data_IF_084295923374
#
_entry.id   IF_084295923374
#
_cell.length_a   1.000
_cell.length_b   1.000
_cell.length_c   1.000
_cell.angle_alpha   90.00
_cell.angle_beta   90.00
_cell.angle_gamma   90.00
#
_symmetry.space_group_name_H-M   'P 1'
#
loop_
_entity.id
_entity.type
_entity.pdbx_description
1 polymer ?
#
# COMPACT_ATOMS: atom_id res chain seq x y z
N UNK A 1 8.24 13.52 6.99
CA UNK A 1 7.81 13.17 6.23
C UNK A 1 6.57 12.20 6.98
N UNK A 2 6.41 11.76 7.83
CA UNK A 2 5.76 11.10 8.48
C UNK A 2 4.15 11.78 9.12
N UNK A 3 4.42 13.04 8.39
CA UNK A 3 3.13 13.36 9.45
C UNK A 3 1.85 13.96 8.24
N UNK A 4 0.75 14.13 8.55
CA UNK A 4 -0.26 14.30 7.62
C UNK A 4 0.25 15.07 6.78
N UNK A 5 0.56 16.70 7.19
CA UNK A 5 1.17 17.64 6.88
C UNK A 5 2.23 18.14 6.36
N UNK A 6 2.68 17.17 6.33
CA UNK A 6 4.51 17.27 6.19
C UNK A 6 4.38 17.98 4.68
N UNK A 7 3.83 17.18 3.59
CA UNK A 7 3.87 17.58 2.35
C UNK A 7 4.06 19.12 1.64
N UNK A 8 2.47 19.11 2.28
CA UNK A 8 1.64 20.68 2.77
C UNK A 8 2.69 21.92 2.70
N UNK A 9 3.62 21.25 4.13
CA UNK A 9 4.44 22.60 5.21
C UNK A 9 5.85 22.43 4.20
N UNK A 10 6.27 21.65 3.22
CA UNK A 10 7.58 21.50 3.00
C UNK A 10 7.29 21.49 1.27
N UNK A 11 6.20 22.02 0.61
CA UNK A 11 6.00 21.52 -0.98
C UNK A 11 6.04 22.97 -1.61
N UNK A 12 6.24 24.52 -0.94
CA UNK A 12 6.18 25.59 -1.12
C UNK A 12 4.93 26.22 -1.88
N UNK A 13 3.88 25.46 -1.71
CA UNK A 13 2.38 25.26 -2.51
C UNK A 13 2.09 24.80 -3.71
N UNK A 14 3.66 24.13 -4.17
CA UNK A 14 3.36 23.37 -5.59
C UNK A 14 2.80 21.56 -5.16
N UNK A 15 1.74 21.35 -6.20
CA UNK A 15 1.17 20.37 -5.39
C UNK A 15 1.98 19.03 -6.50
N UNK A 16 3.07 19.09 -7.11
CA UNK A 16 3.55 18.28 -7.64
C UNK A 16 4.70 17.81 -6.47
N UNK A 17 5.13 19.17 -5.88
CA UNK A 17 6.32 18.88 -4.87
C UNK A 17 5.75 18.01 -3.66
N UNK A 18 4.27 18.74 -3.55
CA UNK A 18 3.83 17.88 -2.14
C UNK A 18 3.73 16.45 -2.58
N UNK A 19 2.96 16.01 -3.69
CA UNK A 19 3.14 14.53 -4.03
C UNK A 19 4.14 13.98 -4.19
N UNK A 20 5.49 13.86 -4.53
CA UNK A 20 6.99 13.62 -4.21
C UNK A 20 7.24 13.37 -2.83
N UNK A 21 6.48 14.38 -1.71
CA UNK A 21 7.35 14.16 -0.59
C UNK A 21 6.38 12.82 -0.10
N UNK A 22 5.22 12.81 -0.87
CA UNK A 22 4.27 11.77 -0.30
C UNK A 22 4.74 10.20 -0.22
N UNK A 23 5.41 10.34 -2.31
CA UNK A 23 5.58 9.31 -2.81
C UNK A 23 6.74 8.56 -2.04
N UNK A 24 7.79 9.69 -1.81
CA UNK A 24 8.95 9.38 -0.78
C UNK A 24 8.69 8.78 0.34
N UNK A 25 7.71 9.51 1.44
CA UNK A 25 7.43 8.54 2.48
C UNK A 25 6.79 7.28 2.27
N UNK A 26 6.04 6.63 1.38
CA UNK A 26 5.03 6.02 1.06
C UNK A 26 6.47 4.60 0.67
N UNK A 27 7.62 5.26 -0.18
CA UNK A 27 8.50 4.41 -0.39
C UNK A 27 9.35 3.44 0.67
N UNK A 28 9.89 4.48 1.33
CA UNK A 28 10.39 4.70 2.63
C UNK A 28 9.74 3.16 3.75
N UNK A 29 8.56 3.32 3.41
CA UNK A 29 6.78 2.54 3.69
C UNK A 29 7.37 1.19 3.76
N UNK A 30 7.45 1.21 2.20
CA UNK A 30 7.07 -0.21 1.10
C UNK A 30 8.66 -0.65 1.80
N UNK A 31 9.69 -0.25 1.34
CA UNK A 31 11.45 -0.91 1.20
C UNK A 31 11.59 -1.29 3.13
N UNK A 32 11.34 -0.59 4.07
CA UNK A 32 11.22 -0.78 5.48
C UNK A 32 10.21 -2.48 5.52
N UNK A 33 9.10 -2.33 5.29
CA UNK A 33 8.19 -3.78 5.35
C UNK A 33 9.14 -4.76 4.20
N UNK A 34 9.43 -4.38 3.04
CA UNK A 34 9.78 -5.69 2.06
C UNK A 34 11.16 -5.80 2.71
N UNK A 35 12.30 -4.93 3.16
CA UNK A 35 13.22 -5.91 4.03
C UNK A 35 13.17 -6.57 5.27
N UNK A 36 11.74 -6.15 6.22
CA UNK A 36 11.47 -7.44 7.31
C UNK A 36 10.87 -8.32 7.13
N UNK A 37 10.33 -8.33 5.87
CA UNK A 37 9.67 -9.86 5.44
C UNK A 37 10.92 -10.61 4.70
N UNK A 38 11.83 -9.72 3.98
CA UNK A 38 13.25 -10.69 3.51
C UNK A 38 14.25 -11.49 4.50
N UNK A 39 13.89 -10.47 5.63
CA UNK A 39 15.02 -10.86 7.04
C UNK A 39 14.27 -11.68 8.15
N UNK A 40 12.52 -12.06 7.77
CA UNK A 40 11.67 -12.59 8.52
C UNK A 40 12.01 -12.21 9.80
N UNK A 41 11.45 -10.94 9.99
CA UNK A 41 12.09 -10.15 11.52
C UNK A 41 10.57 -9.97 11.85
N UNK A 42 9.94 -9.76 12.78
CA UNK A 42 8.77 -9.91 13.57
C UNK A 42 8.43 -8.38 14.03
N UNK A 43 8.92 -7.43 13.55
CA UNK A 43 8.95 -6.10 13.43
C UNK A 43 9.50 -5.17 12.07
N UNK A 44 8.18 -4.52 11.94
CA UNK A 44 8.43 -2.90 10.69
C UNK A 44 8.78 -1.97 11.48
N UNK A 45 9.73 -1.20 11.21
CA UNK A 45 9.88 0.42 12.15
C UNK A 45 9.11 0.98 11.99
N UNK A 46 8.49 1.01 10.60
CA UNK A 46 7.24 2.05 9.95
C UNK A 46 6.15 1.54 10.24
N UNK A 47 6.16 0.43 10.93
CA UNK A 47 4.41 0.07 10.97
C UNK A 47 3.63 0.59 11.50
N UNK A 48 2.46 1.12 11.14
CA UNK A 48 1.41 2.34 11.67
C UNK A 48 2.22 3.56 11.92
N UNK A 49 3.46 3.90 10.95
CA UNK A 49 4.06 5.03 11.20
C UNK A 49 3.63 5.91 10.03
N UNK A 50 3.17 7.06 10.01
CA UNK A 50 2.03 7.73 8.93
C UNK A 50 0.91 8.16 9.02
N UNK A 51 0.17 7.18 10.00
CA UNK A 51 -1.11 7.51 9.90
C UNK A 51 -1.77 9.06 9.55
N UNK A 52 -2.67 9.02 8.72
CA UNK A 52 -3.08 10.43 8.01
C UNK A 52 -2.27 10.67 6.91
N UNK A 53 -0.92 10.86 6.46
CA UNK A 53 -0.52 10.72 5.23
C UNK A 53 -1.24 10.05 4.00
N UNK A 54 -1.41 10.94 3.39
CA UNK A 54 -2.00 10.58 2.06
C UNK A 54 -1.74 9.92 1.22
N UNK A 55 -2.39 8.71 0.52
CA UNK A 55 -1.89 7.53 -0.34
C UNK A 55 -1.69 8.85 -1.75
N UNK A 56 -0.61 8.19 -2.61
CA UNK A 56 0.52 8.37 -3.66
C UNK A 56 -1.09 8.62 -4.86
N UNK A 57 -0.62 9.53 -5.65
CA UNK A 57 -1.89 9.46 -6.85
C UNK A 57 -1.52 8.42 -8.53
N UNK A 58 -2.01 8.24 -9.26
CA UNK A 58 -1.86 7.56 -10.16
C UNK A 58 -0.26 8.20 -11.13
N UNK A 59 0.30 7.54 -11.58
CA UNK A 59 1.61 8.08 -12.37
C UNK A 59 1.74 8.87 -13.43
N UNK A 60 0.20 8.47 -14.27
CA UNK A 60 -0.22 9.64 -15.17
C UNK A 60 -0.29 11.27 -14.49
N UNK A 61 -0.62 11.26 -13.30
CA UNK A 61 -1.74 12.20 -12.66
C UNK A 61 -0.07 13.17 -12.59
N UNK A 62 0.52 12.00 -11.96
CA UNK A 62 2.07 13.20 -11.53
C UNK A 62 2.43 13.65 -12.64
N UNK A 63 2.56 12.95 -13.66
CA UNK A 63 3.14 13.12 -14.74
C UNK A 63 2.99 14.18 -15.12
N UNK A 64 1.16 14.45 -15.61
CA UNK A 64 0.77 15.89 -15.96
C UNK A 64 0.85 16.72 -15.02
N UNK A 65 1.35 16.95 -13.61
CA UNK A 65 0.77 17.97 -12.60
C UNK A 65 -0.76 18.15 -11.97
N UNK A 66 -1.36 17.35 -12.80
CA UNK A 66 -2.95 17.15 -12.64
C UNK A 66 -2.95 16.18 -10.97
N UNK A 67 -2.63 16.43 -10.25
CA UNK A 67 -2.41 16.06 -8.64
C UNK A 67 -3.92 16.08 -7.93
N UNK A 68 -4.75 15.05 -7.83
CA UNK A 68 -5.95 14.99 -7.29
C UNK A 68 -5.95 14.99 -5.65
N UNK A 69 -6.67 15.30 -5.34
CA UNK A 69 -6.79 15.81 -3.89
C UNK A 69 -6.30 14.24 -2.85
N UNK A 70 -5.39 13.74 -2.23
CA UNK A 70 -5.03 12.54 -1.69
C UNK A 70 -6.25 11.92 -1.17
N UNK A 71 -6.27 10.88 -0.95
CA UNK A 71 -7.14 9.72 0.10
C UNK A 71 -6.28 9.23 0.94
N UNK A 72 -6.85 9.00 2.24
CA UNK A 72 -5.98 8.38 3.24
C UNK A 72 -6.18 6.75 3.46
N UNK A 73 -5.59 5.88 4.22
CA UNK A 73 -5.35 4.44 4.21
C UNK A 73 -6.66 4.03 4.59
N UNK A 74 -7.08 4.69 5.77
CA UNK A 74 -8.57 4.40 6.26
C UNK A 74 -9.59 4.86 5.05
N UNK A 75 -9.99 5.91 4.50
CA UNK A 75 -10.76 6.18 3.26
C UNK A 75 -10.43 4.48 2.08
N UNK A 76 -9.35 3.98 2.20
CA UNK A 76 -9.04 2.56 1.91
C UNK A 76 -9.50 1.05 1.97
N UNK A 77 -9.33 1.60 3.67
CA UNK A 77 -9.72 0.26 4.15
C UNK A 77 -11.59 0.49 4.18
N UNK A 78 -12.16 1.14 4.31
CA UNK A 78 -13.79 1.75 4.32
C UNK A 78 -14.06 1.71 2.87
N UNK A 79 -13.34 1.50 1.97
CA UNK A 79 -13.52 1.50 0.41
C UNK A 79 -15.02 0.40 0.19
N UNK A 80 -14.65 -0.43 0.43
CA UNK A 80 -15.61 -2.03 0.61
C UNK A 80 -16.65 -1.73 1.66
N UNK A 81 -17.33 -0.98 2.19
CA UNK A 81 -18.42 -0.32 2.70
C UNK A 81 -19.25 0.73 1.71
N UNK A 82 -18.30 1.26 0.83
CA UNK A 82 -19.10 2.43 0.14
C UNK A 82 -19.44 2.20 -1.16
N UNK A 83 -20.85 2.71 -1.30
CA UNK A 83 -22.00 2.46 -2.28
C UNK A 83 -20.83 3.34 -3.94
N UNK A 84 -19.89 3.49 -3.83
CA UNK A 84 -19.19 4.40 -5.08
C UNK A 84 -18.32 3.53 -5.35
N UNK A 85 -17.70 3.00 -6.40
CA UNK A 85 -16.80 2.74 -7.00
C UNK A 85 -15.61 3.26 -7.66
N UNK A 86 -14.99 3.30 -5.91
CA UNK A 86 -13.87 4.39 -6.02
C UNK A 86 -12.18 3.44 -6.55
N UNK A 87 -11.75 3.85 -7.40
CA UNK A 87 -10.61 3.44 -8.03
C UNK A 87 -9.57 3.95 -7.37
N UNK A 88 -8.56 3.13 -6.22
CA UNK A 88 -7.30 3.69 -6.02
C UNK A 88 -5.94 3.62 -7.54
N UNK A 89 -4.88 4.62 -6.72
CA UNK A 89 -3.61 4.31 -7.58
C UNK A 89 -3.05 2.78 -7.70
N UNK A 90 -2.60 2.10 -8.66
CA UNK A 90 -1.32 1.18 -8.33
C UNK A 90 -0.47 0.84 -7.26
N UNK A 91 0.33 2.39 -6.62
CA UNK A 91 0.80 2.66 -5.30
C UNK A 91 -0.22 2.70 -3.97
N UNK A 92 -1.38 2.80 -3.99
CA UNK A 92 -1.85 2.45 -3.17
C UNK A 92 -2.31 0.71 -3.17
N UNK A 93 -2.50 -0.01 -3.67
CA UNK A 93 -2.05 -1.55 -3.78
C UNK A 93 -1.01 -2.03 -3.08
N UNK A 94 0.19 -1.51 -3.54
CA UNK A 94 1.25 -1.85 -3.36
C UNK A 94 1.59 -1.85 -1.75
N UNK A 95 1.18 -0.21 -1.36
CA UNK A 95 0.54 -0.27 -0.03
C UNK A 95 0.09 -1.40 1.03
N UNK A 96 -0.89 -1.25 0.44
CA UNK A 96 -2.02 -2.15 0.99
C UNK A 96 -1.56 -3.66 1.13
N UNK A 97 -0.62 -4.30 0.16
CA UNK A 97 0.22 -5.30 0.01
C UNK A 97 1.31 -5.44 1.42
N UNK A 98 2.15 -4.56 1.49
CA UNK A 98 2.95 -4.10 2.48
C UNK A 98 2.18 -4.15 3.89
N UNK A 99 0.91 -3.37 4.11
CA UNK A 99 0.62 -3.54 5.21
C UNK A 99 0.06 -4.60 5.59
N UNK A 100 -0.38 -5.77 4.57
CA UNK A 100 -1.00 -6.90 4.99
C UNK A 100 0.09 -7.93 5.16
N UNK A 101 1.53 -8.13 4.50
CA UNK A 101 2.98 -8.46 4.93
C UNK A 101 3.05 -8.56 6.24
N UNK A 102 2.98 -6.56 6.75
CA UNK A 102 3.56 -6.02 8.69
C UNK A 102 2.34 -7.22 9.26
N UNK A 103 1.10 -7.29 8.88
CA UNK A 103 0.52 -8.14 9.96
C UNK A 103 0.64 -10.16 9.76
N UNK A 104 0.83 -10.22 8.86
CA UNK A 104 1.31 -11.44 9.14
C UNK A 104 2.43 -12.27 9.43
N UNK A 105 3.87 -11.29 9.59
CA UNK A 105 4.76 -10.98 10.14
C UNK A 105 4.65 -10.70 11.77
N UNK A 106 4.04 -9.66 12.24
CA UNK A 106 3.36 -9.65 13.83
C UNK A 106 2.24 -10.88 13.68
N UNK A 107 2.38 -11.84 13.45
CA UNK A 107 1.96 -12.86 13.80
C UNK A 107 2.44 -13.94 14.21
N UNK A 108 1.99 -14.66 15.57
CA UNK A 108 2.98 -15.35 16.70
C UNK A 108 2.84 -16.64 15.39
N UNK A 109 4.05 -17.50 15.19
CA UNK A 109 4.57 -18.70 14.52
C UNK A 109 3.62 -19.71 15.01
N UNK A 110 2.85 -20.73 13.88
CA UNK A 110 1.54 -21.43 14.03
C UNK A 110 2.40 -23.06 14.87
N UNK A 111 2.12 -23.59 15.84
CA UNK A 111 2.73 -24.56 16.65
C UNK A 111 2.52 -25.95 16.13
N UNK A 112 1.30 -25.61 15.65
CA UNK A 112 0.95 -27.48 15.66
C UNK A 112 0.19 -27.27 14.14
N UNK A 113 -0.43 -28.58 13.03
CA UNK A 113 -0.81 -28.02 11.64
C UNK A 113 -2.24 -27.71 11.66
N UNK A 114 -2.92 -27.72 12.72
CA UNK A 114 -4.56 -27.17 13.13
C UNK A 114 -4.42 -25.95 13.81
N UNK A 115 -3.78 -25.17 13.56
CA UNK A 115 -3.48 -24.07 14.66
C UNK A 115 -4.23 -22.81 13.91
N UNK A 116 -5.16 -22.27 14.65
CA UNK A 116 -6.30 -21.05 14.29
C UNK A 116 -5.53 -20.35 13.43
N UNK A 117 -4.17 -19.81 13.73
CA UNK A 117 -3.34 -19.04 13.59
C UNK A 117 -2.82 -19.34 11.94
N UNK A 118 -3.27 -20.42 11.12
CA UNK A 118 -2.76 -20.98 10.09
C UNK A 118 -4.50 -20.09 8.73
N UNK A 119 -5.21 -20.44 9.43
CA UNK A 119 -6.64 -19.82 8.96
C UNK A 119 -6.48 -18.75 8.60
N UNK A 120 -6.31 -17.63 10.16
CA UNK A 120 -6.00 -16.54 10.00
C UNK A 120 -5.03 -15.70 8.97
N UNK A 121 -3.91 -16.14 8.86
CA UNK A 121 -2.96 -15.82 8.15
C UNK A 121 -3.53 -16.03 6.64
N UNK A 122 -4.19 -17.27 6.10
CA UNK A 122 -4.81 -17.11 4.81
C UNK A 122 -6.16 -16.15 4.72
N UNK A 123 -7.17 -16.13 5.92
CA UNK A 123 -7.27 -14.87 5.60
C UNK A 123 -7.18 -13.70 4.94
N UNK A 124 -5.52 -13.14 6.43
CA UNK A 124 -5.45 -11.73 5.42
C UNK A 124 -4.49 -11.94 4.16
N UNK A 125 -3.95 -13.17 3.58
CA UNK A 125 -4.05 -13.43 2.32
C UNK A 125 -4.92 -13.03 1.20
N UNK A 126 -6.04 -13.62 1.23
CA UNK A 126 -7.22 -13.69 0.72
C UNK A 126 -7.70 -12.11 0.23
N UNK A 127 -7.77 -11.33 1.65
CA UNK A 127 -8.53 -9.97 1.90
C UNK A 127 -7.58 -9.19 0.55
N UNK A 128 -6.47 -9.10 0.67
CA UNK A 128 -5.83 -8.23 -0.22
C UNK A 128 -6.24 -8.21 -1.51
N UNK A 129 -6.39 -9.73 -1.90
CA UNK A 129 -6.85 -9.78 -3.25
C UNK A 129 -8.30 -9.79 -3.72
N UNK A 130 -9.50 -9.29 -2.48
CA UNK A 130 -10.68 -9.06 -2.68
C UNK A 130 -10.79 -7.55 -3.08
N UNK A 131 -9.90 -6.27 -2.62
CA UNK A 131 -9.71 -5.48 -2.57
C UNK A 131 -9.34 -4.58 -4.07
N UNK A 132 -8.66 -5.91 -4.94
CA UNK A 132 -8.44 -5.35 -6.42
C UNK A 132 -9.41 -5.23 -7.20
N UNK A 133 -9.78 -3.80 -7.88
CA UNK A 133 -10.33 -3.53 -9.00
C UNK A 133 -9.82 -4.66 -10.36
N UNK A 134 -10.65 -4.86 -11.16
CA UNK A 134 -10.70 -5.92 -12.34
C UNK A 134 -9.46 -5.37 -13.13
N UNK A 135 -9.46 -4.41 -12.96
CA UNK A 135 -8.49 -3.88 -13.97
C UNK A 135 -6.87 -3.78 -13.49
N UNK A 136 -6.68 -3.89 -11.77
CA UNK A 136 -5.38 -4.14 -11.17
C UNK A 136 -5.21 -5.41 -11.21
N UNK A 137 -5.76 -6.77 -11.23
CA UNK A 137 -5.59 -8.11 -11.92
C UNK A 137 -4.41 -8.18 -12.76
N UNK A 138 -4.48 -7.21 -13.94
CA UNK A 138 -3.88 -7.36 -14.82
C UNK A 138 -2.32 -6.59 -14.84
N UNK A 139 -1.48 -7.48 -14.99
CA UNK A 139 0.27 -6.96 -14.58
C UNK A 139 0.53 -5.67 -15.77
N UNK A 140 0.07 -5.90 -16.77
CA UNK A 140 0.70 -5.93 -18.01
C UNK A 140 -0.98 -5.26 -19.38
N UNK A 141 -1.07 -3.88 -19.29
CA UNK A 141 -1.88 -3.22 -20.08
C UNK A 141 -1.42 -2.18 -20.79
N UNK A 142 -1.95 -2.39 -22.07
CA UNK A 142 -1.32 -1.99 -23.53
C UNK A 142 0.57 -2.10 -24.08
N UNK A 143 0.66 -3.14 -23.45
CA UNK A 143 1.82 -3.59 -23.93
C UNK A 143 2.55 -3.25 -22.69
N UNK A 144 2.37 -2.03 -21.43
CA UNK A 144 3.27 -1.69 -20.22
C UNK A 144 2.99 -2.56 -19.42
N UNK A 145 4.15 -2.87 -18.18
CA UNK A 145 4.23 -3.29 -17.28
C UNK A 145 3.60 -2.40 -16.13
N UNK A 146 2.50 -2.42 -15.62
CA UNK A 146 2.46 -1.84 -14.05
C UNK A 146 3.22 -2.16 -12.71
N UNK A 147 4.62 -1.14 -13.16
CA UNK A 147 5.20 -1.85 -11.84
C UNK A 147 4.90 -2.24 -10.13
N UNK A 148 4.08 -1.32 -10.47
CA UNK A 148 3.72 -0.96 -8.87
C UNK A 148 2.49 -2.14 -8.29
N UNK A 149 1.69 -2.17 -9.15
CA UNK A 149 1.08 -3.78 -9.34
C UNK A 149 1.45 -5.17 -9.46
N UNK A 150 2.68 -4.95 -10.18
CA UNK A 150 3.55 -6.05 -10.43
C UNK A 150 4.28 -6.50 -9.16
N UNK A 151 4.66 -5.34 -8.25
CA UNK A 151 4.93 -5.94 -7.18
C UNK A 151 4.45 -6.14 -6.29
N UNK A 152 2.90 -5.45 -5.91
CA UNK A 152 2.20 -5.62 -5.39
C UNK A 152 1.61 -7.48 -5.27
N UNK A 153 2.00 -7.88 -6.32
CA UNK A 153 1.76 -9.19 -6.43
C UNK A 153 2.90 -10.32 -5.61
N UNK A 154 4.05 -9.56 -6.20
CA UNK A 154 5.18 -10.16 -5.68
C UNK A 154 5.36 -10.51 -4.34
N UNK A 155 5.03 -9.21 -3.52
CA UNK A 155 4.96 -8.90 -2.25
C UNK A 155 3.82 -9.85 -1.37
N UNK A 156 2.35 -10.08 -1.77
CA UNK A 156 1.56 -11.06 -1.56
C UNK A 156 1.87 -12.65 -1.84
N UNK A 157 2.21 -12.51 -2.66
CA UNK A 157 2.67 -14.39 -3.32
C UNK A 157 4.11 -14.86 -2.66
N UNK A 158 5.18 -13.51 -2.42
CA UNK A 158 6.18 -14.58 -1.88
C UNK A 158 6.53 -15.05 -0.84
#
# INVERSE_FOLDING_TARGET
MQHEGFAKANGGGDVVVEESWRRTWWECVVLDGMVAGVHRASSVRLSGVGEGVGLPCEEREYSSGNIPTPRTLEEFNDADFSDDNIVFSSFTYRIAAIANLERILALPKPIFPDDPLIAKTDAYLVNWTLHLPPTARLVVEDGRVDEMIFQAHMITYA
#
